data_IF_098508052765
#
_entry.id   IF_098508052765
#
_cell.length_a   1.000
_cell.length_b   1.000
_cell.length_c   1.000
_cell.angle_alpha   90.00
_cell.angle_beta   90.00
_cell.angle_gamma   90.00
#
_symmetry.space_group_name_H-M   'P 1'
#
loop_
_entity.id
_entity.type
_entity.pdbx_description
1 polymer ?
#
# COMPACT_ATOMS: atom_id res chain seq x y z
N UNK A 1 29.47 10.17 59.26
CA UNK A 1 29.56 10.39 57.71
C UNK A 1 30.57 10.83 57.24
N UNK A 2 31.95 10.05 57.44
CA UNK A 2 32.94 10.87 56.83
C UNK A 2 33.09 10.81 55.12
N UNK A 3 32.67 12.15 55.08
CA UNK A 3 32.87 12.31 53.37
C UNK A 3 34.54 12.41 52.88
N UNK A 4 35.05 11.06 52.41
CA UNK A 4 36.61 11.77 52.13
C UNK A 4 36.80 12.63 51.44
N UNK A 5 38.19 13.61 51.40
CA UNK A 5 38.29 14.82 50.29
C UNK A 5 38.13 14.08 48.76
N UNK A 6 38.71 13.04 48.59
CA UNK A 6 38.55 12.39 47.24
C UNK A 6 37.29 12.00 46.73
N UNK A 7 35.95 11.53 47.47
CA UNK A 7 34.61 11.25 47.31
C UNK A 7 34.08 12.56 46.76
N UNK A 8 34.30 13.79 47.97
CA UNK A 8 34.20 15.04 47.33
C UNK A 8 34.17 15.97 46.49
N UNK A 9 35.83 15.65 46.10
CA UNK A 9 36.45 15.92 44.63
C UNK A 9 35.21 15.38 43.46
N UNK A 10 35.38 13.97 43.75
CA UNK A 10 34.79 13.02 42.54
C UNK A 10 33.26 13.14 42.39
N UNK A 11 32.36 13.74 43.11
CA UNK A 11 31.57 14.46 43.18
C UNK A 11 31.03 15.45 42.65
N UNK A 12 31.78 16.35 43.11
CA UNK A 12 32.04 18.18 42.67
C UNK A 12 32.65 18.05 41.05
N UNK A 13 33.57 16.89 40.78
CA UNK A 13 33.67 16.32 39.36
C UNK A 13 32.53 15.77 37.94
N UNK A 14 32.21 15.06 39.00
CA UNK A 14 30.83 14.26 38.22
C UNK A 14 29.51 15.19 37.62
N UNK A 15 29.59 16.17 38.73
CA UNK A 15 28.49 17.26 38.97
C UNK A 15 28.84 18.03 37.62
N UNK A 16 30.39 18.65 37.50
CA UNK A 16 30.82 19.85 36.54
C UNK A 16 30.41 18.97 34.79
N UNK A 17 30.66 17.48 35.10
CA UNK A 17 30.77 16.39 33.92
C UNK A 17 29.51 16.56 33.26
N UNK A 18 28.29 16.61 34.23
CA UNK A 18 26.99 16.16 33.55
C UNK A 18 26.33 17.96 33.30
N UNK A 19 26.91 18.41 33.67
CA UNK A 19 26.42 20.46 33.83
C UNK A 19 26.64 20.63 32.17
N UNK A 20 28.68 20.11 31.92
CA UNK A 20 29.01 20.25 30.16
C UNK A 20 28.65 19.82 29.22
N UNK A 21 28.64 18.24 29.46
CA UNK A 21 28.26 17.17 28.79
C UNK A 21 27.01 16.67 28.60
N UNK A 22 26.16 16.62 29.51
CA UNK A 22 25.10 16.51 30.21
C UNK A 22 24.21 17.07 28.29
N UNK A 23 23.77 18.83 28.28
CA UNK A 23 23.21 18.76 27.07
C UNK A 23 23.66 18.27 26.36
N UNK A 24 24.93 17.88 25.80
CA UNK A 24 25.22 17.41 24.44
C UNK A 24 25.09 16.03 23.91
N UNK A 25 25.28 15.09 25.20
CA UNK A 25 24.52 13.51 25.57
C UNK A 25 22.95 13.87 24.67
N UNK A 26 22.18 14.34 25.89
CA UNK A 26 20.52 14.85 25.67
C UNK A 26 20.29 15.37 24.52
N UNK A 27 21.20 15.98 23.79
CA UNK A 27 20.29 16.59 22.35
C UNK A 27 21.09 15.24 21.38
N UNK A 28 22.02 14.67 21.40
CA UNK A 28 22.14 13.23 20.41
C UNK A 28 20.81 12.28 20.56
N UNK A 29 20.70 12.04 22.27
CA UNK A 29 19.57 11.40 22.26
C UNK A 29 17.99 11.60 21.71
N UNK A 30 17.97 12.88 22.15
CA UNK A 30 16.52 13.60 21.67
C UNK A 30 16.82 13.59 19.79
N UNK A 31 17.97 13.49 19.38
CA UNK A 31 18.19 13.37 17.63
C UNK A 31 17.37 12.13 17.14
N UNK A 32 17.83 11.04 18.34
CA UNK A 32 18.11 9.88 17.24
C UNK A 32 16.59 9.60 18.23
N UNK A 33 16.05 9.82 18.96
CA UNK A 33 14.57 9.82 19.58
C UNK A 33 13.75 10.34 18.23
N UNK A 34 13.72 11.38 17.33
CA UNK A 34 13.21 12.21 16.61
C UNK A 34 13.23 10.82 15.36
N UNK A 35 14.81 11.17 14.94
CA UNK A 35 14.62 10.57 13.97
C UNK A 35 14.13 8.79 13.73
N UNK A 36 13.85 7.95 14.56
CA UNK A 36 13.47 6.91 15.15
C UNK A 36 11.54 6.94 15.41
N UNK A 37 11.52 7.81 15.65
CA UNK A 37 9.95 8.13 15.53
C UNK A 37 8.89 8.57 14.61
N UNK A 38 9.92 9.34 13.62
CA UNK A 38 9.58 9.81 12.28
C UNK A 38 9.77 8.68 10.82
N UNK A 39 10.68 7.40 11.52
CA UNK A 39 10.47 6.06 10.89
C UNK A 39 9.36 5.51 11.11
N UNK A 40 9.26 5.23 12.69
CA UNK A 40 8.02 4.55 12.97
C UNK A 40 6.44 4.96 12.15
N UNK A 41 7.01 6.32 12.62
CA UNK A 41 5.20 6.97 12.09
C UNK A 41 5.25 6.64 10.26
N UNK A 42 6.45 6.99 9.38
CA UNK A 42 5.99 6.43 8.19
C UNK A 42 5.86 5.04 7.94
N UNK A 43 6.26 4.25 8.80
CA UNK A 43 6.34 2.78 8.74
C UNK A 43 4.73 2.56 8.91
N UNK A 44 3.99 3.77 9.86
CA UNK A 44 2.91 3.25 10.31
C UNK A 44 1.99 3.90 9.12
N UNK A 45 2.06 5.31 8.47
CA UNK A 45 1.57 5.14 7.13
C UNK A 45 1.34 4.18 6.09
N UNK A 46 2.89 4.09 5.66
CA UNK A 46 2.89 2.64 4.62
C UNK A 46 1.97 1.31 5.11
N UNK A 47 2.27 0.91 6.18
CA UNK A 47 1.06 -0.10 6.68
C UNK A 47 -0.20 0.46 6.36
N UNK A 48 -0.38 1.30 6.53
CA UNK A 48 -1.99 1.91 6.62
C UNK A 48 -2.33 1.92 5.32
N UNK A 49 -1.67 2.18 4.51
CA UNK A 49 -1.25 1.99 3.18
C UNK A 49 -2.04 0.51 2.37
N UNK A 50 -2.37 -0.36 3.50
CA UNK A 50 -2.40 -1.50 3.16
C UNK A 50 -3.09 -1.89 1.88
N UNK A 51 -4.13 -0.45 1.63
CA UNK A 51 -5.27 -0.34 0.53
C UNK A 51 -4.64 -0.49 -0.73
N UNK A 52 -2.83 0.01 -1.16
CA UNK A 52 -2.41 0.77 -2.15
C UNK A 52 -2.46 -0.43 -3.12
N UNK A 53 -1.78 -1.71 -2.62
CA UNK A 53 -1.71 -3.11 -3.30
C UNK A 53 -2.99 -3.47 -4.08
N UNK A 54 -3.82 -3.20 -3.32
CA UNK A 54 -5.27 -3.78 -3.91
C UNK A 54 -5.87 -2.56 -5.39
N UNK A 55 -5.71 -1.57 -4.88
CA UNK A 55 -6.21 -0.32 -5.69
C UNK A 55 -5.25 -0.90 -7.14
N UNK A 56 -3.85 -1.13 -7.19
CA UNK A 56 -3.09 -1.48 -7.83
C UNK A 56 -3.51 -2.59 -8.84
N UNK A 57 -3.91 -3.60 -8.14
CA UNK A 57 -4.28 -4.82 -8.47
C UNK A 57 -5.65 -4.91 -9.50
N UNK A 58 -6.60 -3.82 -8.88
CA UNK A 58 -7.61 -3.41 -9.20
C UNK A 58 -7.16 -2.79 -10.53
N UNK A 59 -6.16 -1.64 -10.88
CA UNK A 59 -6.35 -0.66 -11.84
C UNK A 59 -5.62 -1.92 -13.19
N UNK A 60 -4.97 -2.90 -12.87
CA UNK A 60 -4.24 -3.94 -13.45
C UNK A 60 -5.09 -4.68 -14.03
N UNK A 61 -5.83 -4.87 -13.27
CA UNK A 61 -6.96 -5.97 -13.38
C UNK A 61 -8.34 -5.20 -14.35
N UNK A 62 -8.43 -3.62 -14.94
CA UNK A 62 -8.92 -2.99 -15.21
C UNK A 62 -8.55 -2.91 -16.71
N UNK A 63 -7.40 -2.38 -17.01
CA UNK A 63 -6.45 -2.63 -17.80
C UNK A 63 -6.58 -3.94 -18.95
N UNK A 64 -6.84 -5.07 -18.06
CA UNK A 64 -7.45 -6.35 -19.04
C UNK A 64 -8.48 -6.38 -19.10
N UNK A 65 -9.46 -5.98 -19.54
CA UNK A 65 -10.71 -5.88 -19.30
C UNK A 65 -11.69 -5.13 -20.15
N UNK A 66 -12.08 -4.92 -21.87
CA UNK A 66 -12.44 -4.26 -22.82
C UNK A 66 -13.64 -3.00 -22.43
N UNK A 67 -13.66 -2.06 -22.70
CA UNK A 67 -14.60 -1.33 -22.60
C UNK A 67 -15.66 -1.13 -22.91
N UNK A 68 -16.66 -0.64 -22.52
CA UNK A 68 -18.49 -0.58 -22.66
C UNK A 68 -17.80 -0.03 -24.16
N UNK A 69 -18.42 -0.66 -25.24
CA UNK A 69 -19.21 0.31 -26.47
C UNK A 69 -20.35 0.73 -26.47
N UNK A 70 -21.01 1.54 -27.12
CA UNK A 70 -21.99 2.24 -27.26
C UNK A 70 -22.43 1.97 -28.41
N UNK A 71 -23.39 1.42 -29.11
CA UNK A 71 -24.15 1.42 -30.28
C UNK A 71 -25.40 1.59 -30.76
N UNK A 72 -25.83 2.22 -31.57
CA UNK A 72 -27.24 3.03 -32.08
C UNK A 72 -27.62 1.25 -32.76
N UNK A 73 -28.14 0.52 -32.56
CA UNK A 73 -28.73 -0.05 -33.29
C UNK A 73 -30.80 0.15 -33.52
N UNK A 74 -30.75 -0.08 -34.87
CA UNK A 74 -32.53 0.06 -34.84
C UNK A 74 -33.30 -1.76 -34.39
N UNK A 75 -34.18 -0.97 -33.28
CA UNK A 75 -35.09 -2.14 -32.74
C UNK A 75 -35.86 -2.87 -33.58
N UNK A 76 -35.75 -4.54 -34.03
CA UNK A 76 -36.32 -4.91 -34.88
C UNK A 76 -37.78 -5.01 -34.51
N UNK A 77 -38.25 -4.74 -33.29
CA UNK A 77 -39.90 -5.02 -33.26
C UNK A 77 -40.27 -3.34 -33.64
N UNK A 78 -39.60 -2.31 -32.93
CA UNK A 78 -40.65 -0.81 -33.56
C UNK A 78 -39.44 -0.23 -34.56
N UNK A 79 -38.80 -0.71 -34.62
CA UNK A 79 -37.61 0.19 -36.34
C UNK A 79 -37.32 1.45 -35.73
N UNK A 80 -37.36 1.65 -34.19
CA UNK A 80 -36.60 2.54 -33.80
C UNK A 80 -35.32 2.76 -33.05
N UNK A 81 -34.28 3.45 -33.57
CA UNK A 81 -32.82 3.14 -32.81
C UNK A 81 -32.88 3.37 -31.67
N UNK A 82 -32.58 2.41 -30.58
CA UNK A 82 -31.92 1.98 -29.49
C UNK A 82 -30.65 2.25 -29.01
N UNK A 83 -29.88 2.57 -27.82
CA UNK A 83 -28.58 2.38 -27.53
C UNK A 83 -28.43 1.59 -27.58
N UNK A 84 -27.71 -0.08 -27.56
CA UNK A 84 -27.36 -1.05 -26.25
C UNK A 84 -25.58 -0.20 -26.85
N UNK A 85 -25.85 -1.13 -25.15
CA UNK A 85 -24.38 -1.43 -24.32
C UNK A 85 -23.35 -2.48 -25.10
N UNK A 86 -22.43 -2.79 -25.33
CA UNK A 86 -21.47 -4.01 -25.60
C UNK A 86 -20.57 -4.34 -24.84
N UNK A 87 -20.74 -5.41 -24.24
CA UNK A 87 -19.46 -5.39 -23.55
C UNK A 87 -18.80 -7.19 -23.34
N UNK A 88 -17.69 -7.73 -24.04
CA UNK A 88 -17.01 -8.69 -24.34
C UNK A 88 -17.90 -9.42 -25.27
N UNK A 89 -18.66 -8.74 -26.26
CA UNK A 89 -19.90 -9.39 -27.36
C UNK A 89 -21.10 -9.49 -26.96
N UNK A 90 -21.83 -9.03 -25.54
CA UNK A 90 -22.74 -9.64 -25.13
C UNK A 90 -23.64 -8.09 -24.99
N UNK A 91 -24.48 -7.94 -25.63
CA UNK A 91 -25.73 -6.57 -25.84
C UNK A 91 -25.72 -6.38 -24.06
N UNK A 92 -26.00 -5.63 -23.74
CA UNK A 92 -27.13 -4.71 -22.79
C UNK A 92 -27.84 -3.93 -22.68
N UNK A 93 -28.96 -3.83 -21.96
CA UNK A 93 -30.11 -3.16 -22.71
C UNK A 93 -29.81 -1.22 -21.84
N UNK A 94 -28.75 -1.41 -20.82
CA UNK A 94 -28.43 -0.48 -19.98
C UNK A 94 -26.83 -0.26 -19.66
N UNK A 95 -26.33 0.60 -19.45
CA UNK A 95 -24.79 1.34 -19.19
C UNK A 95 -24.68 0.68 -17.93
N UNK A 96 -25.30 0.56 -16.91
CA UNK A 96 -25.39 0.52 -15.26
C UNK A 96 -25.27 -1.12 -15.62
N UNK A 97 -26.32 -2.07 -16.79
CA UNK A 97 -25.91 -3.39 -16.19
C UNK A 97 -24.96 -3.65 -16.98
N UNK A 98 -24.15 -3.48 -17.97
CA UNK A 98 -23.21 -3.61 -18.62
C UNK A 98 -21.41 -3.14 -17.89
N UNK A 99 -22.31 -2.05 -16.87
CA UNK A 99 -20.92 -1.74 -15.75
C UNK A 99 -20.36 -2.31 -14.95
N UNK A 100 -22.15 -3.27 -14.17
CA UNK A 100 -21.72 -4.15 -12.96
C UNK A 100 -21.43 -5.37 -13.58
N UNK A 101 -21.87 -5.91 -14.87
CA UNK A 101 -20.55 -7.24 -15.12
C UNK A 101 -19.47 -6.96 -15.55
N UNK A 102 -18.72 -6.01 -15.84
CA UNK A 102 -17.82 -5.29 -15.86
C UNK A 102 -16.71 -5.12 -14.90
N UNK A 103 -17.49 -4.98 -13.95
CA UNK A 103 -16.99 -4.47 -12.56
C UNK A 103 -16.62 -6.04 -11.60
N UNK A 104 -17.38 -6.96 -11.82
CA UNK A 104 -17.49 -7.90 -11.53
C UNK A 104 -16.13 -9.14 -12.24
N UNK A 105 -16.19 -8.76 -13.56
CA UNK A 105 -14.91 -9.06 -14.31
C UNK A 105 -13.72 -8.49 -13.95
N UNK A 106 -13.28 -7.32 -13.47
CA UNK A 106 -12.20 -6.92 -12.85
C UNK A 106 -12.00 -7.35 -11.18
N UNK A 107 -12.97 -7.42 -11.04
CA UNK A 107 -12.99 -8.62 -9.40
C UNK A 107 -12.15 -9.70 -9.29
N UNK A 108 -12.92 -10.58 -10.32
CA UNK A 108 -12.73 -11.57 -10.41
C UNK A 108 -11.13 -12.02 -10.97
N UNK A 109 -11.02 -11.23 -12.14
CA UNK A 109 -9.29 -11.52 -12.82
C UNK A 109 -8.34 -10.45 -11.25
N UNK A 110 -8.65 -9.61 -10.59
CA UNK A 110 -8.32 -9.12 -9.26
C UNK A 110 -8.03 -10.22 -8.31
N UNK A 111 -8.96 -10.63 -7.96
CA UNK A 111 -8.71 -12.23 -7.16
C UNK A 111 -8.10 -12.88 -7.28
N UNK A 112 -8.30 -13.26 -8.85
CA UNK A 112 -7.26 -14.43 -9.80
C UNK A 112 -5.01 -14.25 -9.49
N UNK A 113 -5.18 -13.08 -9.28
CA UNK A 113 -3.58 -12.52 -8.89
C UNK A 113 -2.99 -13.18 -7.55
N UNK A 114 -4.30 -12.84 -6.54
CA UNK A 114 -4.11 -13.24 -5.01
C UNK A 114 -3.75 -15.27 -5.20
N UNK A 115 -4.55 -15.60 -5.22
CA UNK A 115 -4.98 -16.90 -5.80
C UNK A 115 -3.61 -17.83 -5.95
N UNK A 116 -2.81 -16.76 -7.26
CA UNK A 116 -1.63 -17.63 -8.02
C UNK A 116 -0.53 -17.03 -6.97
N UNK A 117 -0.42 -16.13 -6.78
CA UNK A 117 0.96 -15.31 -6.00
C UNK A 117 1.80 -16.23 -5.49
N UNK A 118 0.99 -17.45 -4.43
CA UNK A 118 1.87 -18.18 -3.50
C UNK A 118 2.72 -19.05 -4.61
N UNK A 119 1.49 -19.59 -5.59
CA UNK A 119 2.42 -20.65 -7.34
C UNK A 119 3.70 -19.71 -7.36
N UNK A 120 3.03 -18.44 -7.85
CA UNK A 120 4.66 -17.45 -8.14
C UNK A 120 5.75 -17.68 -7.45
N UNK A 121 5.50 -16.88 -6.27
CA UNK A 121 6.43 -16.86 -5.01
C UNK A 121 7.23 -18.35 -5.10
N UNK A 122 6.38 -19.76 -5.37
CA UNK A 122 7.31 -20.50 -5.05
C UNK A 122 8.22 -21.02 -6.29
N UNK A 123 7.87 -20.82 -7.60
CA UNK A 123 8.65 -21.12 -8.62
C UNK A 123 9.35 -19.87 -8.45
N UNK A 124 9.45 -18.77 -8.34
CA UNK A 124 10.71 -17.53 -8.10
C UNK A 124 11.84 -18.42 -7.27
N UNK A 125 11.59 -18.76 -6.17
CA UNK A 125 12.32 -19.30 -5.37
C UNK A 125 13.45 -20.09 -5.78
N UNK A 126 12.44 -21.26 -6.44
CA UNK A 126 13.63 -22.49 -7.19
C UNK A 126 14.03 -21.89 -7.95
N UNK A 127 13.58 -21.02 -8.98
CA UNK A 127 14.61 -20.70 -10.11
C UNK A 127 15.93 -19.85 -9.43
N UNK A 128 15.76 -19.12 -8.63
CA UNK A 128 17.17 -18.42 -7.77
C UNK A 128 17.90 -19.55 -7.29
N UNK A 129 17.01 -20.71 -6.89
CA UNK A 129 18.51 -21.99 -5.92
C UNK A 129 19.17 -22.72 -6.98
N UNK A 130 18.71 -22.62 -8.64
CA UNK A 130 19.42 -23.40 -9.48
C UNK A 130 19.91 -22.43 -10.46
N UNK A 131 20.11 -20.80 -10.43
CA UNK A 131 21.19 -20.41 -10.91
C UNK A 131 22.61 -19.90 -10.14
#
# INVERSE_FOLDING_TARGET
MFWNIYSVSLTILAAVALYWLGPKVIAAFRRFDDENRARIENERADRRDAAAHIRHTLGVASEQVEDILEVAESDPRTGMMVTRYIFEGVRYGSRAEAENIRAQKIGDIARGFYRELPAALAARRSGERLG
#
